data_IF_360376456436
#
_entry.id   IF_360376456436
#
_cell.length_a   1.000
_cell.length_b   1.000
_cell.length_c   1.000
_cell.angle_alpha   90.00
_cell.angle_beta   90.00
_cell.angle_gamma   90.00
#
_symmetry.space_group_name_H-M   'P 1'
#
loop_
_entity.id
_entity.type
_entity.pdbx_description
1 polymer ?
#
# COMPACT_ATOMS: atom_id res chain seq x y z
N UNK A 1 -6.06 8.94 -5.92
CA UNK A 1 -5.29 8.28 -6.24
C UNK A 1 -4.14 8.95 -5.60
N UNK A 2 -3.05 8.19 -4.97
CA UNK A 2 -1.92 8.56 -4.21
C UNK A 2 -0.50 7.94 -3.99
N UNK A 3 0.32 9.12 -4.96
CA UNK A 3 2.01 8.64 -4.27
C UNK A 3 2.13 9.05 -3.18
N UNK A 4 3.08 8.28 -2.10
CA UNK A 4 3.59 9.02 -0.97
C UNK A 4 4.83 9.07 -1.19
N UNK A 5 5.60 10.04 -0.76
CA UNK A 5 7.19 9.99 -0.60
C UNK A 5 7.87 9.59 0.63
N UNK A 6 8.48 8.44 0.78
CA UNK A 6 9.12 7.64 1.80
C UNK A 6 9.89 8.85 2.52
N UNK A 7 9.47 9.80 3.40
CA UNK A 7 10.21 10.76 4.26
C UNK A 7 10.91 9.88 5.20
N UNK A 8 11.92 10.25 6.45
CA UNK A 8 12.13 10.35 7.50
C UNK A 8 11.38 9.21 8.70
N UNK A 9 9.71 9.10 8.77
CA UNK A 9 8.98 8.61 9.32
C UNK A 9 7.47 8.53 8.48
N UNK A 10 8.10 7.15 7.91
CA UNK A 10 6.89 6.67 7.05
C UNK A 10 5.69 6.23 7.34
N UNK A 11 5.99 5.63 8.56
CA UNK A 11 4.99 5.01 9.45
C UNK A 11 4.16 6.05 9.50
N UNK A 12 4.52 7.17 10.35
CA UNK A 12 3.50 8.45 10.57
C UNK A 12 2.20 8.73 9.42
N UNK A 13 3.10 9.33 8.42
CA UNK A 13 3.10 10.19 6.96
C UNK A 13 1.70 8.88 6.62
N UNK A 14 1.63 7.63 6.96
CA UNK A 14 0.94 6.53 5.87
C UNK A 14 -0.53 6.78 6.76
N UNK A 15 -0.27 5.97 8.14
CA UNK A 15 -1.32 6.72 9.34
C UNK A 15 -2.00 7.91 9.10
N UNK A 16 -1.50 8.89 9.17
CA UNK A 16 -1.89 10.52 8.69
C UNK A 16 -2.59 10.48 7.49
N UNK A 17 -1.95 9.45 6.43
CA UNK A 17 -3.00 9.90 5.29
C UNK A 17 -4.31 8.78 4.90
N UNK A 18 -4.16 7.80 5.92
CA UNK A 18 -5.15 6.50 6.07
C UNK A 18 -6.42 7.36 7.09
N UNK A 19 -5.44 8.05 8.12
CA UNK A 19 -6.67 8.68 8.99
C UNK A 19 -7.49 9.78 8.17
N UNK A 20 -6.51 10.30 7.06
CA UNK A 20 -7.69 11.93 6.23
C UNK A 20 -8.31 11.53 4.89
N UNK A 21 -7.89 10.23 3.97
CA UNK A 21 -8.28 9.64 2.76
C UNK A 21 -9.36 8.61 2.83
N UNK A 22 -8.79 7.45 3.91
CA UNK A 22 -9.74 6.22 4.48
C UNK A 22 -10.72 6.44 5.64
N UNK A 23 -11.25 7.09 5.80
CA UNK A 23 -11.75 7.10 7.12
C UNK A 23 -13.22 6.50 7.15
N UNK A 24 -13.29 5.33 7.51
CA UNK A 24 -14.56 4.48 8.00
C UNK A 24 -14.30 3.25 6.71
N UNK A 25 -13.56 3.14 6.29
CA UNK A 25 -12.93 2.15 4.81
C UNK A 25 -12.31 1.14 5.52
N UNK A 26 -12.60 0.12 4.74
CA UNK A 26 -11.83 -1.31 4.86
C UNK A 26 -9.90 -1.10 4.41
N UNK A 27 -9.14 -1.10 4.97
CA UNK A 27 -8.14 -0.73 4.54
C UNK A 27 -6.84 -1.75 4.50
N UNK A 28 -6.56 -2.31 3.50
CA UNK A 28 -5.40 -3.18 3.45
C UNK A 28 -4.33 -2.25 3.27
N UNK A 29 -2.77 -2.51 4.36
CA UNK A 29 -1.40 -2.15 4.09
C UNK A 29 -0.72 -2.79 3.82
N UNK A 30 0.17 -2.95 2.27
CA UNK A 30 0.56 -4.41 2.33
C UNK A 30 1.82 -3.68 1.92
N UNK A 31 2.88 -4.58 2.57
CA UNK A 31 4.32 -4.35 2.81
C UNK A 31 5.50 -5.51 1.92
N UNK A 32 6.60 -5.33 2.27
CA UNK A 32 7.90 -6.45 1.97
C UNK A 32 7.92 -7.26 3.12
N UNK A 33 8.15 -8.40 4.05
CA UNK A 33 8.67 -8.89 5.27
C UNK A 33 9.37 -8.41 5.95
N UNK A 34 9.21 -7.93 7.30
CA UNK A 34 9.84 -7.16 8.00
C UNK A 34 10.54 -5.69 7.73
N UNK A 35 9.45 -5.28 7.05
CA UNK A 35 10.20 -3.50 6.17
C UNK A 35 8.13 -3.62 7.33
N UNK A 36 7.50 -4.22 7.41
CA UNK A 36 5.98 -3.17 8.47
C UNK A 36 6.70 -3.27 9.76
N UNK A 37 6.32 -2.22 10.17
CA UNK A 37 6.34 -1.94 11.73
C UNK A 37 5.47 -2.47 12.30
N UNK A 38 5.77 -3.84 13.48
CA UNK A 38 5.05 -4.89 14.01
C UNK A 38 4.11 -4.52 14.96
N UNK A 39 4.49 -2.82 15.48
CA UNK A 39 3.33 -2.66 16.52
C UNK A 39 1.96 -2.42 15.87
N UNK A 40 1.43 -2.10 14.99
CA UNK A 40 0.07 -1.76 13.91
C UNK A 40 -0.77 -3.10 13.85
N UNK A 41 -0.80 -3.63 15.56
CA UNK A 41 -1.69 -4.76 15.81
C UNK A 41 -3.22 -4.06 15.64
N UNK A 42 -4.16 -4.42 15.08
CA UNK A 42 -5.55 -4.54 14.83
C UNK A 42 -6.08 -3.18 14.69
N UNK A 43 -6.70 -2.06 14.28
CA UNK A 43 -7.81 -1.73 14.31
C UNK A 43 -8.82 -2.52 12.88
N UNK A 44 -9.94 -2.58 13.45
CA UNK A 44 -10.69 -3.14 12.69
C UNK A 44 -10.77 -3.61 11.80
N UNK A 45 -10.92 -2.13 10.68
CA UNK A 45 -10.43 -1.35 9.82
C UNK A 45 -9.56 -1.60 8.87
N UNK A 46 -8.12 -1.59 9.28
CA UNK A 46 -6.78 -1.83 8.78
C UNK A 46 -5.89 -2.71 9.17
N UNK A 47 -6.18 -3.49 7.92
CA UNK A 47 -5.21 -5.02 7.59
C UNK A 47 -4.07 -4.45 7.40
N UNK A 48 -2.93 -5.27 8.34
CA UNK A 48 -1.36 -4.83 7.35
C UNK A 48 -1.09 -6.49 7.26
N UNK A 49 -0.94 -6.80 5.58
CA UNK A 49 0.07 -8.32 5.21
C UNK A 49 1.41 -7.54 4.76
N UNK A 50 2.34 -8.78 5.60
CA UNK A 50 3.73 -8.72 4.87
C UNK A 50 3.53 -10.18 3.73
N UNK A 51 2.75 -9.61 2.46
CA UNK A 51 2.97 -10.42 1.31
C UNK A 51 3.88 -10.62 0.35
N UNK A 52 4.41 -9.45 0.35
CA UNK A 52 5.70 -9.05 -0.65
C UNK A 52 7.31 -9.65 -0.21
N UNK A 53 7.65 -10.44 -1.29
CA UNK A 53 9.14 -10.91 -1.06
C UNK A 53 10.25 -9.92 -1.73
N UNK A 54 9.72 -8.54 -2.16
CA UNK A 54 10.70 -7.27 -2.77
C UNK A 54 11.18 -7.88 -4.23
N UNK A 55 11.12 -9.35 -4.50
CA UNK A 55 11.77 -10.05 -5.85
C UNK A 55 10.95 -9.91 -7.16
N UNK A 56 9.52 -9.58 -7.08
CA UNK A 56 8.49 -9.56 -8.24
C UNK A 56 7.03 -8.59 -7.36
N UNK A 57 7.65 -7.33 -7.40
CA UNK A 57 6.49 -6.63 -6.17
C UNK A 57 5.08 -6.17 -7.42
N UNK A 58 5.59 -6.05 -8.12
CA UNK A 58 4.60 -5.75 -9.22
C UNK A 58 3.47 -7.10 -9.86
N UNK A 59 4.23 -8.29 -9.78
CA UNK A 59 3.03 -9.19 -9.82
C UNK A 59 2.58 -10.22 -8.80
N UNK A 60 3.36 -9.93 -7.49
CA UNK A 60 3.39 -10.17 -5.82
C UNK A 60 1.60 -8.82 -5.65
N UNK A 61 2.05 -7.80 -5.88
CA UNK A 61 1.03 -6.57 -5.70
C UNK A 61 -0.62 -6.77 -6.63
N UNK A 62 0.03 -7.23 -7.70
CA UNK A 62 -1.19 -7.36 -8.68
C UNK A 62 -2.01 -8.66 -8.04
N UNK A 63 -1.19 -9.65 -7.81
CA UNK A 63 -2.37 -11.04 -7.59
C UNK A 63 -2.79 -10.85 -5.94
N UNK A 64 -2.30 -10.08 -5.42
CA UNK A 64 -3.00 -9.56 -3.88
C UNK A 64 -4.11 -8.64 -3.96
N UNK A 65 -3.88 -7.59 -5.20
CA UNK A 65 -4.76 -7.22 -5.33
C UNK A 65 -6.21 -7.45 -6.30
N UNK A 66 -6.06 -8.82 -7.27
CA UNK A 66 -7.07 -9.67 -7.32
C UNK A 66 -7.79 -10.30 -5.99
N UNK A 67 -6.46 -11.22 -5.62
CA UNK A 67 -7.41 -11.80 -4.38
C UNK A 67 -8.44 -10.99 -3.28
N UNK A 68 -7.94 -9.85 -2.99
CA UNK A 68 -8.33 -9.04 -1.70
C UNK A 68 -9.42 -7.92 -2.30
N UNK A 69 -9.42 -7.61 -3.32
CA UNK A 69 -10.26 -6.77 -4.16
C UNK A 69 -11.52 -6.86 -4.06
N UNK A 70 -12.55 -7.89 -2.88
CA UNK A 70 -13.78 -7.79 -2.51
C UNK A 70 -13.90 -7.61 -1.21
N UNK A 71 -12.21 -7.63 -0.56
CA UNK A 71 -12.58 -7.95 0.95
C UNK A 71 -12.32 -6.15 1.38
N UNK A 72 -11.74 -5.51 0.48
CA UNK A 72 -11.28 -4.37 0.79
C UNK A 72 -11.61 -2.97 0.09
N UNK A 73 -11.62 -1.81 0.44
CA UNK A 73 -12.16 -0.88 -0.26
C UNK A 73 -10.84 0.40 -1.11
N UNK A 74 -9.44 0.09 -0.07
CA UNK A 74 -8.60 0.70 -0.66
C UNK A 74 -7.35 -0.11 0.05
N UNK A 75 -6.10 -0.18 -1.07
CA UNK A 75 -4.90 -0.71 -0.58
C UNK A 75 -4.21 0.86 -0.78
N UNK A 76 -2.66 0.06 0.47
CA UNK A 76 -1.64 0.75 0.87
C UNK A 76 -0.58 -0.08 0.54
N UNK A 77 0.23 0.08 -0.38
CA UNK A 77 1.60 -0.56 -0.82
C UNK A 77 2.72 0.61 -0.04
N UNK A 78 3.59 -0.43 1.39
CA UNK A 78 4.16 0.32 1.66
C UNK A 78 5.65 -0.57 0.90
N UNK A 79 5.81 0.24 0.01
CA UNK A 79 7.07 -0.32 -1.05
C UNK A 79 8.15 0.93 -1.19
N UNK A 80 9.41 0.31 -1.36
CA UNK A 80 10.22 1.34 -2.23
C UNK A 80 10.34 0.89 -3.24
N UNK A 81 9.53 1.30 -4.30
CA UNK A 81 9.33 0.87 -5.69
C UNK A 81 9.80 2.21 -6.59
N UNK A 82 9.63 2.18 -7.82
CA UNK A 82 9.91 3.14 -8.78
C UNK A 82 8.58 3.91 -9.28
N UNK A 83 8.23 5.13 -9.81
CA UNK A 83 7.36 5.23 -9.87
C UNK A 83 6.08 4.59 -10.82
N UNK A 84 7.15 4.09 -12.28
CA UNK A 84 6.66 3.21 -13.20
C UNK A 84 6.10 2.06 -12.31
N UNK A 85 6.35 1.19 -11.23
CA UNK A 85 5.86 0.36 -10.87
C UNK A 85 4.54 0.89 -10.15
N UNK A 86 4.35 1.79 -9.45
CA UNK A 86 3.97 2.40 -8.51
C UNK A 86 2.71 2.65 -9.31
N UNK A 87 2.44 3.41 -10.33
CA UNK A 87 1.44 3.76 -11.57
C UNK A 87 0.55 2.19 -12.04
N UNK A 88 1.78 1.04 -12.20
CA UNK A 88 0.75 0.52 -12.64
C UNK A 88 0.24 -0.75 -11.50
N UNK A 89 0.65 -0.68 -10.70
CA UNK A 89 -0.03 -1.24 -9.30
C UNK A 89 -1.96 -0.38 -9.39
N UNK A 90 -1.23 1.08 -8.54
CA UNK A 90 -2.70 2.05 -9.00
C UNK A 90 -3.70 1.70 -10.15
N UNK A 91 -3.09 1.61 -11.10
CA UNK A 91 -3.96 0.96 -12.59
C UNK A 91 -4.64 -0.26 -12.79
N UNK A 92 -3.96 -1.25 -11.96
CA UNK A 92 -4.47 -2.26 -11.97
C UNK A 92 -5.75 -2.56 -10.55
N UNK A 93 -5.14 -1.72 -9.85
CA UNK A 93 -6.29 -1.43 -8.55
C UNK A 93 -7.42 -0.76 -9.01
N UNK A 94 -7.10 0.34 -10.25
CA UNK A 94 -8.27 1.22 -10.23
C UNK A 94 -9.58 0.28 -11.43
N UNK A 95 -8.43 -0.97 -12.17
CA UNK A 95 -9.61 -2.04 -13.21
C UNK A 95 -10.19 -2.42 -12.52
N UNK A 96 -9.95 -2.69 -10.70
CA UNK A 96 -10.65 -3.51 -9.92
C UNK A 96 -11.25 -3.16 -9.57
N UNK A 97 -11.69 -1.45 -9.12
CA UNK A 97 -12.55 -0.70 -8.69
C UNK A 97 -11.90 -0.52 -7.32
N UNK A 98 -10.76 -0.64 -6.64
CA UNK A 98 -10.36 -0.34 -5.60
C UNK A 98 -9.50 0.83 -5.56
N UNK A 99 -9.24 1.59 -4.41
CA UNK A 99 -8.36 2.51 -3.83
C UNK A 99 -7.11 2.24 -4.05
N UNK A 100 -5.90 2.73 -4.31
CA UNK A 100 -4.56 1.95 -4.51
C UNK A 100 -3.66 3.27 -4.11
N UNK A 101 -2.88 2.94 -3.28
CA UNK A 101 -1.45 4.32 -2.44
C UNK A 101 -0.71 3.52 -2.36
N UNK A 102 0.74 4.10 -3.48
CA UNK A 102 1.90 3.44 -3.37
C UNK A 102 2.69 3.97 -2.70
N UNK A 103 3.85 3.91 -1.96
CA UNK A 103 5.31 4.52 -1.27
C UNK A 103 5.95 4.61 -2.70
N UNK A 104 6.12 5.86 -3.03
CA UNK A 104 7.86 5.54 -3.55
C UNK A 104 8.81 5.73 -2.88
N UNK A 105 10.45 5.72 -3.53
CA UNK A 105 11.48 5.76 -2.87
C UNK A 105 11.62 7.13 -3.82
N UNK A 106 11.80 8.32 -3.06
CA UNK A 106 12.20 9.30 -4.03
C UNK A 106 13.71 9.07 -4.71
N UNK A 107 13.98 9.59 -5.67
CA UNK A 107 15.03 9.61 -6.48
C UNK A 107 15.68 10.93 -5.83
N UNK A 108 16.39 10.74 -5.12
CA UNK A 108 17.25 12.12 -4.41
C UNK A 108 17.79 12.83 -6.00
N UNK A 109 16.89 13.91 -5.93
CA UNK A 109 17.43 14.25 -7.28
C UNK A 109 18.72 15.45 -7.13
#
# INVERSE_FOLDING_TARGET
MFILEKKAEPTQQIWNHIKRQYQGEKVAVVGVEKQLPQTFLRNKQVIFYESLTGKALLDEGKKFLEKFSKDYTAFVFYLACSSEIAEQLIEAGRNLGVRVTVTVEEKAA
#
